data_IF_833801570076
#
_entry.id   IF_833801570076
#
_cell.length_a   1.000
_cell.length_b   1.000
_cell.length_c   1.000
_cell.angle_alpha   90.00
_cell.angle_beta   90.00
_cell.angle_gamma   90.00
#
_symmetry.space_group_name_H-M   'P 1'
#
loop_
_entity.id
_entity.type
_entity.pdbx_description
1 polymer ?
#
# COMPACT_ATOMS: atom_id res chain seq x y z
N UNK A 1 15.09 -6.14 0.52
CA UNK A 1 13.51 -5.68 -0.05
C UNK A 1 13.01 -4.37 0.49
N UNK A 2 12.59 -3.81 0.24
CA UNK A 2 12.34 -2.52 1.53
C UNK A 2 10.69 -2.13 0.87
N UNK A 3 9.62 -2.30 1.63
CA UNK A 3 8.09 -2.32 1.22
C UNK A 3 7.55 -0.98 2.03
N UNK A 4 7.02 -0.41 1.12
CA UNK A 4 5.86 1.01 1.69
C UNK A 4 4.89 0.48 1.10
N UNK A 5 3.88 1.10 2.56
CA UNK A 5 2.50 1.14 2.71
C UNK A 5 1.82 2.55 3.27
N UNK A 6 0.54 3.07 2.24
CA UNK A 6 0.67 4.16 2.26
C UNK A 6 -0.99 4.28 2.55
N UNK A 7 -1.25 4.67 3.96
CA UNK A 7 -2.57 4.69 4.38
C UNK A 7 -2.82 3.69 5.12
N UNK A 8 -3.08 3.75 6.64
CA UNK A 8 -2.54 2.40 7.84
C UNK A 8 -4.16 2.74 8.51
N UNK A 9 -5.39 2.85 7.48
CA UNK A 9 -6.72 2.21 8.05
C UNK A 9 -6.57 0.63 7.95
N UNK A 10 -8.01 -0.07 7.60
CA UNK A 10 -7.69 -1.46 8.35
C UNK A 10 -6.92 -2.67 7.23
N UNK A 11 -7.13 -2.50 5.80
CA UNK A 11 -6.34 -2.88 4.78
C UNK A 11 -4.73 -2.91 5.00
N UNK A 12 -4.27 -1.19 5.19
CA UNK A 12 -2.99 -1.19 5.32
C UNK A 12 -2.23 -1.19 6.50
N UNK A 13 -2.77 -1.52 7.63
CA UNK A 13 -2.37 -1.85 9.06
C UNK A 13 -2.40 -3.26 9.38
N UNK A 14 -3.01 -4.57 8.63
CA UNK A 14 -3.04 -5.56 8.66
C UNK A 14 -1.96 -5.75 7.32
N UNK A 15 -1.92 -5.78 6.63
CA UNK A 15 -0.89 -5.76 5.46
C UNK A 15 0.88 -5.84 5.86
N UNK A 16 0.72 -4.26 6.51
CA UNK A 16 1.96 -4.18 7.34
C UNK A 16 2.59 -4.80 8.22
N UNK A 17 1.43 -5.20 9.37
CA UNK A 17 1.62 -6.05 10.44
C UNK A 17 2.36 -7.57 9.94
N UNK A 18 1.33 -8.39 9.15
CA UNK A 18 1.99 -9.23 8.70
C UNK A 18 3.33 -9.25 7.58
N UNK A 19 3.45 -8.34 6.85
CA UNK A 19 4.78 -8.00 5.69
C UNK A 19 5.88 -8.30 6.94
N UNK A 20 6.07 -7.39 8.16
CA UNK A 20 7.06 -6.91 8.86
C UNK A 20 6.90 -7.97 9.72
N UNK A 21 5.99 -8.86 10.49
CA UNK A 21 6.26 -9.83 11.30
C UNK A 21 7.05 -11.16 10.50
N UNK A 22 6.70 -11.29 9.03
CA UNK A 22 7.39 -12.00 8.26
C UNK A 22 8.84 -11.64 8.25
N UNK A 23 9.37 -10.47 8.55
CA UNK A 23 11.25 -10.23 8.46
C UNK A 23 10.92 -9.09 7.70
N UNK A 24 10.38 -8.44 6.10
CA UNK A 24 10.48 -7.67 5.40
C UNK A 24 10.59 -6.05 6.39
N UNK A 25 11.72 -5.47 5.16
CA UNK A 25 12.14 -4.19 5.65
C UNK A 25 10.82 -3.45 5.45
N UNK A 26 9.91 -2.83 6.70
CA UNK A 26 8.19 -2.38 6.04
C UNK A 26 8.67 -0.75 6.42
N UNK A 27 7.92 -0.12 5.73
CA UNK A 27 7.72 1.43 6.31
C UNK A 27 6.26 1.29 5.99
N UNK A 28 5.41 1.85 7.55
CA UNK A 28 4.04 2.06 6.97
C UNK A 28 4.06 3.65 7.23
N UNK A 29 3.28 4.06 6.27
CA UNK A 29 2.83 5.67 6.46
C UNK A 29 1.20 6.22 6.05
N UNK A 30 1.03 7.26 7.45
CA UNK A 30 -0.26 7.68 7.15
C UNK A 30 -0.06 9.25 7.37
N UNK A 31 -1.13 9.71 7.13
CA UNK A 31 -1.26 11.08 6.93
C UNK A 31 -1.91 12.06 8.42
N UNK A 32 -2.32 10.56 9.50
CA UNK A 32 -2.82 10.59 11.02
C UNK A 32 -1.27 10.55 11.43
N UNK A 33 -0.91 11.79 12.28
CA UNK A 33 -0.03 11.76 13.02
C UNK A 33 -0.47 11.13 14.80
N UNK A 34 -1.74 11.01 15.26
CA UNK A 34 -1.86 10.46 16.29
C UNK A 34 -2.14 8.70 15.94
N UNK A 35 -2.71 8.46 14.63
CA UNK A 35 -2.44 7.37 14.33
C UNK A 35 -1.47 6.59 14.34
N UNK A 36 -0.36 7.78 13.98
CA UNK A 36 0.96 6.92 13.45
C UNK A 36 2.02 6.41 15.29
N UNK A 37 1.34 7.20 16.06
CA UNK A 37 1.81 7.22 17.50
C UNK A 37 1.80 6.08 18.05
N UNK A 38 -0.03 5.76 17.92
CA UNK A 38 -0.79 4.51 18.70
C UNK A 38 0.18 3.37 17.64
N UNK A 39 -0.07 3.44 16.40
CA UNK A 39 0.27 1.99 15.61
C UNK A 39 2.11 1.78 16.09
N UNK A 40 2.66 2.79 16.20
CA UNK A 40 4.26 2.86 16.86
C UNK A 40 4.69 2.39 18.24
N UNK A 41 3.66 2.95 19.25
CA UNK A 41 3.47 1.90 20.24
C UNK A 41 3.00 0.63 20.42
N UNK A 42 2.91 0.02 18.99
CA UNK A 42 2.59 -1.56 19.22
C UNK A 42 0.94 -1.62 19.93
N UNK A 43 0.18 -0.36 19.63
CA UNK A 43 -1.11 -0.72 19.64
C UNK A 43 -2.15 0.15 18.10
N UNK A 44 -3.24 -1.22 18.13
CA UNK A 44 -4.18 -0.62 17.27
C UNK A 44 -4.80 0.08 17.04
N UNK A 45 -5.46 0.89 16.17
CA UNK A 45 -6.38 2.19 16.10
C UNK A 45 -7.46 1.74 16.26
N UNK A 46 -8.58 0.48 15.92
CA UNK A 46 -9.05 -0.31 15.51
C UNK A 46 -9.28 -1.73 16.73
N UNK A 47 -10.50 -2.84 16.39
CA UNK A 47 -10.06 -4.25 17.10
C UNK A 47 -10.09 -4.96 16.01
N UNK A 48 -9.25 -5.84 15.84
CA UNK A 48 -9.56 -6.86 14.64
C UNK A 48 -8.13 -8.15 15.42
N UNK A 49 -8.79 -8.97 15.15
CA UNK A 49 -8.09 -10.40 15.79
C UNK A 49 -6.60 -10.51 15.70
N UNK A 50 -5.70 -10.80 16.39
CA UNK A 50 -4.56 -11.14 16.04
C UNK A 50 -3.05 -9.97 15.79
N UNK A 51 -4.01 -8.87 15.25
CA UNK A 51 -3.50 -7.60 14.68
C UNK A 51 -2.31 -6.97 15.59
N UNK A 52 -2.34 -6.66 16.88
CA UNK A 52 -1.45 -6.01 17.87
C UNK A 52 -0.63 -6.93 18.45
N UNK A 53 -0.75 -7.98 18.06
CA UNK A 53 0.20 -9.36 18.54
C UNK A 53 1.04 -9.06 17.17
N UNK A 54 0.64 -9.64 16.23
CA UNK A 54 1.39 -9.34 14.72
C UNK A 54 1.69 -8.04 14.79
N UNK A 55 1.73 -6.86 15.08
CA UNK A 55 2.00 -5.76 15.06
C UNK A 55 3.20 -5.42 15.90
N UNK A 56 3.39 -6.27 17.17
CA UNK A 56 4.06 -6.16 18.46
C UNK A 56 5.45 -7.05 17.51
N UNK A 57 4.91 -7.50 16.98
CA UNK A 57 6.41 -8.96 16.05
C UNK A 57 6.70 -8.23 15.06
N UNK A 58 6.25 -7.44 14.30
CA UNK A 58 7.22 -6.14 13.62
C UNK A 58 8.16 -5.45 13.58
N UNK A 59 7.22 -4.48 15.10
CA UNK A 59 7.90 -4.01 15.20
C UNK A 59 9.21 -3.91 16.09
N UNK A 60 9.62 -5.16 16.42
CA UNK A 60 11.06 -5.75 17.23
C UNK A 60 11.86 -6.07 16.19
N UNK A 61 11.34 -6.01 14.90
CA UNK A 61 11.86 -6.41 13.56
C UNK A 61 12.29 -5.15 12.88
N UNK A 62 11.97 -4.78 11.02
CA UNK A 62 12.10 -3.92 10.51
C UNK A 62 11.46 -3.29 9.86
N UNK A 63 10.33 -2.35 11.13
CA UNK A 63 8.85 -1.81 10.83
C UNK A 63 9.36 -0.35 11.42
N UNK A 64 8.79 0.65 10.66
CA UNK A 64 9.02 1.98 10.90
C UNK A 64 7.63 2.51 10.55
N UNK A 65 6.48 3.36 11.72
CA UNK A 65 5.64 3.86 11.01
C UNK A 65 6.02 5.31 11.34
N UNK A 66 5.44 6.10 10.36
CA UNK A 66 5.68 7.65 10.10
C UNK A 66 4.28 8.52 8.89
N UNK A 67 4.56 9.74 9.46
CA UNK A 67 4.42 11.11 8.30
C UNK A 67 4.90 11.26 7.25
N UNK A 68 6.15 10.85 7.57
CA UNK A 68 7.37 11.58 6.46
C UNK A 68 6.89 10.83 5.33
N UNK A 69 6.24 11.11 4.23
CA UNK A 69 6.75 10.11 2.65
C UNK A 69 8.13 10.49 2.43
N UNK A 70 8.94 10.86 2.90
CA UNK A 70 10.21 11.05 2.04
C UNK A 70 10.52 9.80 2.40
N UNK A 71 10.14 8.47 3.27
CA UNK A 71 10.89 7.40 3.42
C UNK A 71 10.35 5.76 2.62
N UNK A 72 9.46 6.84 1.91
CA UNK A 72 8.92 5.60 0.48
C UNK A 72 9.97 5.52 -0.97
N UNK A 73 11.03 6.91 -0.77
CA UNK A 73 12.03 7.16 -1.84
C UNK A 73 12.72 5.88 -2.52
N UNK A 74 12.95 5.17 -1.54
CA UNK A 74 14.00 3.66 -1.46
C UNK A 74 13.22 2.16 -1.45
N UNK A 75 11.54 2.34 -1.71
CA UNK A 75 10.98 1.60 -1.81
C UNK A 75 11.11 0.52 -2.73
N UNK A 76 11.34 -1.02 -3.25
CA UNK A 76 11.04 -1.48 -4.15
C UNK A 76 9.28 -2.10 -4.70
N UNK A 77 8.47 -1.64 -3.59
CA UNK A 77 6.86 -1.90 -3.76
C UNK A 77 6.49 -0.77 -3.00
N UNK A 78 5.58 -0.33 -3.66
CA UNK A 78 4.76 0.46 -2.77
C UNK A 78 3.02 0.11 -2.92
N UNK A 79 2.85 -0.09 -1.86
CA UNK A 79 1.20 -0.56 -1.95
C UNK A 79 0.50 1.07 -1.86
N UNK A 80 -0.79 1.25 -2.09
CA UNK A 80 -1.64 2.06 -1.42
C UNK A 80 -2.97 1.69 -1.25
N UNK A 81 -2.97 1.45 -0.04
CA UNK A 81 -4.11 1.36 0.57
C UNK A 81 -5.54 2.82 1.51
N UNK A 82 -4.74 3.77 0.69
CA UNK A 82 -5.81 4.75 1.25
C UNK A 82 -7.68 4.48 1.32
N UNK A 83 -8.17 5.25 1.69
CA UNK A 83 -9.70 4.99 1.70
C UNK A 83 -10.21 5.41 0.26
N UNK A 84 -11.70 4.84 -0.12
CA UNK A 84 -11.88 5.57 -1.55
C UNK A 84 -13.54 5.76 -1.22
N UNK A 85 -14.16 6.38 -0.06
CA UNK A 85 -15.18 6.55 0.55
C UNK A 85 -16.34 6.98 -0.27
N UNK A 86 -17.56 6.49 -0.39
CA UNK A 86 -18.54 7.18 -1.21
C UNK A 86 -19.10 8.20 -1.29
N UNK A 87 -19.55 9.07 -2.42
CA UNK A 87 -20.21 10.37 -2.17
C UNK A 87 -21.34 9.95 -1.55
N UNK A 88 -22.33 10.97 -1.39
CA UNK A 88 -24.06 11.27 -1.14
C UNK A 88 -24.54 10.86 -2.80
N UNK A 89 -24.04 10.51 -3.58
CA UNK A 89 -24.66 10.13 -4.93
C UNK A 89 -24.77 9.13 -5.31
N UNK A 90 -24.01 8.46 -4.39
CA UNK A 90 -23.47 6.70 -4.84
C UNK A 90 -21.68 6.85 -5.33
N UNK A 91 -21.55 7.62 -5.89
CA UNK A 91 -20.01 7.85 -6.41
C UNK A 91 -18.83 7.11 -5.57
N UNK A 92 -18.10 6.91 -5.87
CA UNK A 92 -16.34 6.59 -5.70
C UNK A 92 -16.18 8.54 -5.14
N UNK A 93 -15.68 8.79 -4.13
CA UNK A 93 -14.93 9.84 -4.01
C UNK A 93 -13.46 9.04 -3.87
N UNK A 94 -12.71 9.62 -5.03
CA UNK A 94 -11.01 9.65 -5.54
C UNK A 94 -10.46 10.87 -4.63
N UNK A 95 -10.92 11.48 -3.87
CA UNK A 95 -10.37 13.07 -3.37
C UNK A 95 -8.89 12.77 -2.65
N UNK A 96 -9.39 11.59 -1.20
CA UNK A 96 -8.31 11.04 -0.89
C UNK A 96 -7.01 10.34 -1.82
N UNK A 97 -7.76 9.59 -2.44
CA UNK A 97 -6.37 8.16 -3.18
C UNK A 97 -6.00 9.39 -4.19
N UNK A 98 -6.21 10.53 -5.04
CA UNK A 98 -5.66 11.48 -5.72
C UNK A 98 -4.48 12.33 -5.04
N UNK A 99 -4.77 12.69 -3.85
CA UNK A 99 -3.71 13.48 -2.74
C UNK A 99 -3.04 12.36 -2.25
N UNK A 100 -3.04 10.94 -2.32
CA UNK A 100 -1.81 10.55 -1.75
C UNK A 100 -0.83 10.09 -2.90
N UNK A 101 -1.48 9.73 -4.17
CA UNK A 101 -0.95 9.33 -5.51
C UNK A 101 -0.24 10.40 -6.06
N UNK A 102 -0.16 12.00 -5.78
CA UNK A 102 0.07 12.73 -6.11
C UNK A 102 1.09 13.33 -5.37
N UNK A 103 0.87 12.61 -3.98
CA UNK A 103 2.08 12.52 -3.08
C UNK A 103 2.89 11.67 -3.23
N UNK A 104 2.72 9.95 -3.33
CA UNK A 104 3.91 9.57 -3.97
C UNK A 104 4.69 9.70 -4.98
N UNK A 105 3.69 10.39 -6.33
CA UNK A 105 4.64 10.94 -7.48
C UNK A 105 5.46 11.76 -6.79
N UNK A 106 5.43 12.66 -6.05
CA UNK A 106 6.51 14.02 -5.67
C UNK A 106 8.09 12.92 -5.67
N UNK A 107 7.50 12.02 -4.70
CA UNK A 107 8.26 11.43 -3.68
C UNK A 107 9.32 10.49 -4.94
N UNK A 108 8.62 10.10 -6.25
CA UNK A 108 9.08 9.14 -7.25
C UNK A 108 10.06 9.97 -8.02
N UNK A 109 10.17 11.57 -7.99
CA UNK A 109 11.12 11.34 -8.50
C UNK A 109 12.62 11.62 -8.42
N UNK A 110 12.22 11.81 -7.22
CA UNK A 110 13.96 11.42 -6.47
C UNK A 110 14.24 9.69 -5.75
N UNK A 111 13.27 8.98 -6.48
CA UNK A 111 13.75 7.84 -6.51
C UNK A 111 14.63 6.69 -7.29
N UNK A 112 15.68 6.51 -7.04
CA UNK A 112 16.79 5.79 -8.24
C UNK A 112 16.33 4.44 -8.75
N UNK A 113 15.48 3.82 -7.77
CA UNK A 113 15.11 2.68 -7.67
C UNK A 113 13.48 2.84 -9.33
N UNK A 114 13.16 1.25 -9.57
CA UNK A 114 12.29 1.16 -10.42
C UNK A 114 11.27 0.24 -9.69
N UNK A 115 10.55 1.32 -8.38
CA UNK A 115 9.17 0.54 -7.91
C UNK A 115 8.32 0.25 -8.51
N UNK A 116 7.19 -0.97 -7.83
CA UNK A 116 6.04 -1.02 -7.93
C UNK A 116 5.09 -0.82 -7.29
N UNK A 117 4.16 0.38 -7.53
CA UNK A 117 3.54 0.77 -7.25
C UNK A 117 1.65 -0.19 -7.24
N UNK A 118 1.76 -0.51 -6.47
CA UNK A 118 0.33 -1.75 -6.18
C UNK A 118 -0.86 -0.75 -5.19
N UNK A 119 -2.11 -0.52 -5.84
CA UNK A 119 -3.22 0.31 -5.78
C UNK A 119 -4.08 -1.29 -5.08
N UNK A 120 -4.20 -1.39 -4.19
CA UNK A 120 -4.86 -2.12 -3.27
C UNK A 120 -6.40 -1.68 -2.87
N UNK A 121 -6.71 -0.09 -2.86
CA UNK A 121 -7.97 0.73 -2.41
C UNK A 121 -9.02 -0.14 -3.53
N UNK A 122 -10.12 0.00 -3.37
CA UNK A 122 -11.19 -0.22 -4.42
C UNK A 122 -11.47 0.98 -5.09
N UNK A 123 -11.28 1.15 -6.28
CA UNK A 123 -11.69 1.57 -7.38
C UNK A 123 -12.09 1.04 -8.71
N UNK A 124 -13.33 2.29 -9.19
CA UNK A 124 -13.81 1.59 -10.60
C UNK A 124 -13.42 1.42 -11.76
N UNK A 125 -13.54 0.60 -12.78
CA UNK A 125 -12.78 0.69 -14.11
C UNK A 125 -12.51 1.36 -14.91
N UNK A 126 -11.21 1.62 -14.81
CA UNK A 126 -10.80 3.00 -16.07
C UNK A 126 -9.75 3.90 -14.21
N UNK A 127 -10.02 3.58 -13.30
CA UNK A 127 -9.49 4.78 -12.32
C UNK A 127 -7.89 4.52 -12.66
N UNK A 128 -7.03 3.71 -12.48
CA UNK A 128 -6.40 3.41 -12.95
C UNK A 128 -5.06 3.88 -14.07
N UNK A 129 -6.11 3.58 -15.31
CA UNK A 129 -5.51 4.12 -16.69
C UNK A 129 -5.73 6.04 -16.52
N UNK A 130 -7.38 6.33 -16.30
CA UNK A 130 -7.43 7.47 -16.51
C UNK A 130 -6.98 8.82 -15.53
N UNK A 131 -6.99 8.13 -14.24
CA UNK A 131 -6.77 9.20 -12.50
C UNK A 131 -5.57 9.04 -12.33
N UNK A 132 -5.24 7.90 -11.84
CA UNK A 132 -3.93 6.86 -10.95
C UNK A 132 -2.61 7.32 -11.88
N UNK A 133 -2.35 6.87 -13.34
CA UNK A 133 -1.35 6.42 -14.21
C UNK A 133 -0.98 8.35 -14.26
N UNK A 134 -2.26 9.15 -14.90
CA UNK A 134 -1.46 10.43 -15.40
C UNK A 134 -0.97 11.19 -14.35
N UNK A 135 -1.42 11.60 -13.21
CA UNK A 135 -1.00 12.24 -11.63
C UNK A 135 0.04 11.00 -11.39
N UNK A 136 0.74 9.92 -11.39
CA UNK A 136 2.03 9.82 -11.42
C UNK A 136 3.33 10.27 -12.32
N UNK A 137 2.66 10.18 -13.40
CA UNK A 137 3.62 10.52 -14.47
C UNK A 137 3.77 12.20 -14.27
N UNK A 138 2.84 12.68 -14.44
CA UNK A 138 3.24 13.90 -14.17
C UNK A 138 3.56 14.76 -13.00
N UNK A 139 3.38 14.23 -11.63
CA UNK A 139 4.03 14.61 -10.83
C UNK A 139 5.54 13.76 -10.48
N UNK A 140 5.67 12.78 -10.67
CA UNK A 140 6.97 12.42 -10.93
C UNK A 140 8.06 12.55 -11.87
N UNK A 141 7.56 13.06 -13.45
CA UNK A 141 8.55 13.04 -14.65
C UNK A 141 8.65 11.89 -14.78
N UNK A 142 8.03 10.86 -14.38
CA UNK A 142 8.34 9.50 -14.76
C UNK A 142 7.67 8.43 -16.05
N UNK A 143 8.04 7.90 -16.32
CA UNK A 143 6.74 6.43 -16.99
C UNK A 143 6.78 5.47 -16.85
N UNK A 144 5.57 5.05 -16.58
CA UNK A 144 5.03 3.40 -16.26
C UNK A 144 5.74 2.92 -17.20
N UNK A 145 6.01 1.52 -17.06
CA UNK A 145 6.67 0.66 -17.55
C UNK A 145 8.52 0.90 -17.62
N UNK A 146 9.22 1.92 -18.10
CA UNK A 146 10.11 2.18 -17.81
C UNK A 146 10.95 2.82 -16.68
N UNK A 147 10.40 3.69 -15.80
CA UNK A 147 10.88 4.06 -14.41
C UNK A 147 9.66 3.18 -13.62
N UNK A 148 8.99 3.22 -13.62
CA UNK A 148 8.14 1.84 -12.39
C UNK A 148 6.99 1.37 -13.01
N UNK A 149 6.69 0.14 -12.06
CA UNK A 149 5.53 -0.42 -12.36
C UNK A 149 3.86 0.08 -11.67
N UNK A 150 2.79 -0.28 -12.45
CA UNK A 150 1.70 0.04 -11.81
C UNK A 150 1.06 -1.24 -11.75
N UNK A 151 0.44 -1.60 -11.17
CA UNK A 151 -0.71 -2.82 -10.66
C UNK A 151 -1.56 -2.75 -9.64
N UNK A 152 -3.21 -2.92 -10.18
CA UNK A 152 -3.98 -3.03 -9.46
C UNK A 152 -4.07 -4.38 -9.11
N UNK A 153 -4.51 -4.48 -7.53
CA UNK A 153 -4.32 -5.45 -6.37
C UNK A 153 -5.32 -5.41 -5.83
N UNK A 154 -6.64 -5.18 -5.85
CA UNK A 154 -7.60 -5.45 -4.63
C UNK A 154 -7.49 -6.52 -3.97
N UNK A 155 -8.01 -6.17 -2.75
CA UNK A 155 -8.40 -7.06 -1.66
C UNK A 155 -9.55 -7.44 -1.55
N UNK A 156 -9.66 -8.34 -0.94
CA UNK A 156 -10.60 -9.51 -0.36
C UNK A 156 -10.59 -9.56 1.13
N UNK A 157 -10.59 -8.88 2.01
CA UNK A 157 -10.28 -9.05 3.24
C UNK A 157 -11.70 -9.41 4.11
N UNK A 158 -12.11 -9.41 4.99
CA UNK A 158 -13.29 -9.70 6.02
C UNK A 158 -12.88 -9.04 7.42
N UNK A 159 -13.68 -8.63 7.91
CA UNK A 159 -13.44 -7.95 9.45
C UNK A 159 -13.41 -8.92 10.13
N UNK A 160 -12.52 -9.04 11.22
CA UNK A 160 -12.42 -10.30 12.26
C UNK A 160 -11.71 -11.40 11.60
N UNK A 161 -10.81 -11.63 9.79
CA UNK A 161 -9.84 -12.42 9.65
C UNK A 161 -8.84 -11.61 8.86
N UNK A 162 -8.86 -10.49 9.19
CA UNK A 162 -7.54 -9.84 8.24
C UNK A 162 -6.21 -9.85 8.05
N UNK A 163 -6.04 -10.27 9.45
CA UNK A 163 -4.72 -10.81 9.55
C UNK A 163 -4.50 -12.15 8.88
N UNK A 164 -5.37 -13.39 9.27
CA UNK A 164 -5.90 -14.46 8.73
C UNK A 164 -5.48 -14.84 7.18
N UNK A 165 -6.50 -13.54 6.21
CA UNK A 165 -6.85 -13.38 4.93
C UNK A 165 -5.91 -12.96 4.47
N UNK A 166 -4.83 -11.85 5.28
CA UNK A 166 -3.59 -11.60 4.57
C UNK A 166 -2.63 -12.23 4.59
N UNK A 167 -2.40 -13.09 5.71
CA UNK A 167 -1.90 -14.49 5.74
C UNK A 167 -1.58 -15.15 4.42
N UNK A 168 -3.03 -15.99 4.44
CA UNK A 168 -3.45 -16.80 3.40
C UNK A 168 -4.94 -17.13 2.68
N UNK A 169 -4.82 -15.66 1.85
CA UNK A 169 -5.73 -14.66 0.82
C UNK A 169 -6.23 -15.95 -0.07
N UNK A 170 -7.76 -16.45 -0.43
CA UNK A 170 -8.13 -17.15 -1.36
C UNK A 170 -7.91 -17.10 -2.42
N UNK A 171 -7.73 -15.89 -2.81
CA UNK A 171 -7.76 -15.17 -4.69
C UNK A 171 -6.70 -13.97 -4.34
N UNK A 172 -5.91 -13.78 -5.00
CA UNK A 172 -4.72 -12.95 -5.60
C UNK A 172 -5.04 -12.25 -7.26
N UNK A 173 -5.94 -11.02 -7.35
CA UNK A 173 -6.08 -10.81 -8.66
C UNK A 173 -4.97 -9.83 -8.69
N UNK A 174 -4.27 -9.88 -9.73
CA UNK A 174 -3.42 -8.49 -10.86
C UNK A 174 -4.40 -7.84 -11.57
N UNK A 175 -4.07 -6.63 -11.77
CA UNK A 175 -4.08 -6.16 -13.04
C UNK A 175 -2.95 -4.97 -13.26
N UNK A 176 -2.81 -4.92 -14.44
CA UNK A 176 -1.81 -4.03 -15.38
C UNK A 176 -0.99 -4.66 -16.59
N UNK A 177 -0.78 -3.34 -17.17
CA UNK A 177 -0.15 -3.35 -18.66
C UNK A 177 1.18 -3.92 -18.86
N UNK A 178 1.63 -3.74 -17.80
CA UNK A 178 3.82 -3.89 -18.03
C UNK A 178 3.85 -5.55 -17.70
N UNK A 179 3.78 -6.61 -18.61
CA UNK A 179 4.06 -7.79 -17.97
C UNK A 179 5.15 -7.93 -17.16
N UNK A 180 6.85 -7.02 -17.49
CA UNK A 180 7.91 -7.44 -16.82
C UNK A 180 6.95 -7.51 -14.94
N UNK A 181 6.60 -6.06 -14.75
CA UNK A 181 6.22 -5.40 -13.33
C UNK A 181 4.90 -6.71 -12.74
N UNK A 182 4.44 -7.37 -13.98
CA UNK A 182 3.38 -7.91 -12.88
C UNK A 182 3.71 -9.26 -12.70
N UNK A 183 4.75 -9.93 -13.65
CA UNK A 183 5.77 -11.10 -12.98
C UNK A 183 6.51 -10.76 -11.79
N UNK A 184 7.03 -9.72 -11.90
CA UNK A 184 7.88 -9.64 -10.11
C UNK A 184 6.77 -9.44 -9.27
N UNK A 185 5.33 -8.82 -9.52
CA UNK A 185 4.92 -8.73 -8.39
C UNK A 185 3.88 -9.97 -7.93
N UNK A 186 3.60 -11.01 -8.98
CA UNK A 186 2.94 -12.12 -9.24
C UNK A 186 4.53 -13.15 -8.12
N UNK A 187 5.85 -13.35 -8.66
CA UNK A 187 7.30 -13.57 -7.74
C UNK A 187 6.78 -13.32 -6.26
N UNK A 188 6.41 -12.02 -6.18
CA UNK A 188 6.40 -11.43 -4.70
C UNK A 188 5.85 -11.85 -3.87
N UNK A 189 4.02 -11.95 -4.16
CA UNK A 189 2.77 -12.54 -3.52
C UNK A 189 3.06 -13.87 -3.61
N UNK A 190 3.43 -14.46 -4.70
CA UNK A 190 3.71 -16.03 -4.44
C UNK A 190 4.60 -16.55 -3.29
N UNK A 191 5.36 -15.93 -3.01
CA UNK A 191 6.50 -15.93 -2.19
C UNK A 191 5.93 -14.74 -0.46
N UNK A 192 5.04 -14.33 -0.26
CA UNK A 192 4.18 -14.16 0.94
C UNK A 192 3.22 -14.45 1.61
N UNK A 193 2.49 -14.98 0.47
CA UNK A 193 1.61 -16.35 0.58
C UNK A 193 2.17 -17.86 0.48
#
# INVERSE_FOLDING_TARGET
>A
MKIGIVGLGFVGLSLTSVLSSKGYDVVGIDVDIDKCKIISNGNAPFFEPELEETLKTGLTKKLKISNDFGLINNCDFLFVTVGTPQNVDGSIDLSIIKKAISTIGKNLKKNKKKPIILVKSTVIPGTMKNVILPILEQKSNKKAGKDFGLVSNPEFLQESTAIRDTKFPHAVVLGGYQTIFMKKTKKFLTKLH
#
